data_IF_512530851154
#
_entry.id   IF_512530851154
#
_cell.length_a   1.000
_cell.length_b   1.000
_cell.length_c   1.000
_cell.angle_alpha   90.00
_cell.angle_beta   90.00
_cell.angle_gamma   90.00
#
_symmetry.space_group_name_H-M   'P 1'
#
loop_
_entity.id
_entity.type
_entity.pdbx_description
1 polymer ?
#
# COMPACT_ATOMS: atom_id res chain seq x y z
N UNK A 1 75.97 -1.80 41.59
CA UNK A 1 74.70 -0.53 41.22
C UNK A 1 74.02 -1.28 40.16
N UNK A 2 74.47 -2.18 39.08
CA UNK A 2 73.59 -2.29 37.77
C UNK A 2 72.56 -3.38 37.68
N UNK A 3 72.41 -4.04 38.82
CA UNK A 3 71.42 -4.87 39.00
C UNK A 3 70.32 -4.21 39.34
N UNK A 4 69.82 -3.08 40.63
CA UNK A 4 68.65 -2.56 40.98
C UNK A 4 68.34 -1.73 39.92
N UNK A 5 68.55 -1.37 38.47
CA UNK A 5 68.20 -0.67 37.67
C UNK A 5 67.26 -1.53 36.40
N UNK A 6 67.25 -2.74 36.64
CA UNK A 6 67.29 -4.07 35.52
C UNK A 6 65.44 -4.27 36.17
N UNK A 7 65.43 -4.90 37.59
CA UNK A 7 64.61 -4.85 37.92
C UNK A 7 63.12 -4.06 37.96
N UNK A 8 63.59 -2.37 38.71
CA UNK A 8 62.86 -1.41 38.83
C UNK A 8 61.93 -1.49 36.80
N UNK A 9 63.42 -1.43 35.60
CA UNK A 9 62.81 -1.52 34.50
C UNK A 9 61.58 -2.38 34.15
N UNK A 10 61.85 -3.61 34.49
CA UNK A 10 60.58 -4.88 34.78
C UNK A 10 59.63 -4.44 34.73
N UNK A 11 59.68 -3.61 36.70
CA UNK A 11 58.18 -3.53 37.01
C UNK A 11 57.61 -2.03 36.26
N UNK A 12 58.33 -1.13 35.93
CA UNK A 12 57.23 -0.16 35.03
C UNK A 12 56.65 -0.56 33.59
N UNK A 13 57.66 -1.86 33.27
CA UNK A 13 56.89 -2.38 31.80
C UNK A 13 55.80 -2.85 32.03
N UNK A 14 55.93 -3.47 33.31
CA UNK A 14 54.14 -4.40 33.82
C UNK A 14 53.33 -3.44 33.81
N UNK A 15 53.52 -1.90 34.82
CA UNK A 15 52.50 -1.36 35.45
C UNK A 15 52.01 -0.41 33.92
N UNK A 16 53.09 -0.02 33.01
CA UNK A 16 52.58 0.19 31.57
C UNK A 16 51.54 -0.51 30.80
N UNK A 17 52.22 -1.71 30.72
CA UNK A 17 51.26 -2.57 29.89
C UNK A 17 49.83 -2.60 30.45
N UNK A 18 49.70 -3.04 31.76
CA UNK A 18 48.55 -3.00 32.62
C UNK A 18 47.58 -1.60 32.79
N UNK A 19 48.23 -0.71 32.83
CA UNK A 19 47.61 0.76 32.56
C UNK A 19 46.79 0.76 30.91
N UNK A 20 48.10 0.70 29.72
CA UNK A 20 47.53 0.39 28.24
C UNK A 20 46.28 -1.01 28.42
N UNK A 21 46.26 -1.91 28.72
CA UNK A 21 45.33 -2.76 28.66
C UNK A 21 43.80 -2.51 29.61
N UNK A 22 44.63 -2.04 30.65
CA UNK A 22 43.35 -1.30 31.19
C UNK A 22 42.31 -0.47 29.83
N UNK A 23 43.15 0.76 29.64
CA UNK A 23 42.23 1.75 28.70
C UNK A 23 41.61 1.35 27.62
N UNK A 24 42.26 0.03 26.90
CA UNK A 24 42.49 -0.71 26.03
C UNK A 24 40.49 -1.50 26.41
N UNK A 25 41.03 -1.97 27.45
CA UNK A 25 39.20 -2.19 28.04
C UNK A 25 38.06 -1.69 28.21
N UNK A 26 38.30 -0.61 28.57
CA UNK A 26 37.63 0.79 28.65
C UNK A 26 37.37 1.26 27.50
N UNK A 27 37.94 1.33 26.81
CA UNK A 27 37.36 1.87 24.99
C UNK A 27 36.74 0.96 24.24
N UNK A 28 37.03 -0.42 24.76
CA UNK A 28 36.11 -1.69 24.00
C UNK A 28 34.72 -1.80 24.34
N UNK A 29 34.46 -1.52 26.07
CA UNK A 29 33.43 -1.61 26.85
C UNK A 29 32.85 -0.39 26.14
N UNK A 30 33.32 0.42 26.29
CA UNK A 30 32.02 2.01 25.99
C UNK A 30 32.09 2.16 24.37
N UNK A 31 32.58 1.53 23.32
CA UNK A 31 32.31 1.26 21.66
C UNK A 31 31.32 0.01 22.01
N UNK A 32 31.25 -1.01 22.54
CA UNK A 32 30.56 -2.37 22.66
C UNK A 32 28.93 -1.55 23.33
N UNK A 33 28.71 -0.26 23.75
CA UNK A 33 27.88 -0.10 24.57
C UNK A 33 27.26 1.25 23.74
N UNK A 34 28.45 2.17 23.29
CA UNK A 34 27.52 3.15 22.01
C UNK A 34 27.25 2.36 20.69
N UNK A 35 27.70 0.89 20.41
CA UNK A 35 27.38 -0.01 19.32
C UNK A 35 25.70 0.26 19.60
N UNK A 36 25.58 -0.91 20.65
CA UNK A 36 24.40 -1.34 20.94
C UNK A 36 23.50 -0.25 21.19
N UNK A 37 23.37 0.87 21.49
CA UNK A 37 22.46 2.01 21.66
C UNK A 37 22.57 2.41 19.81
N UNK A 38 23.12 2.85 18.92
CA UNK A 38 23.45 3.38 17.72
C UNK A 38 21.77 2.15 16.72
N UNK A 39 22.25 0.97 17.19
CA UNK A 39 22.01 -0.25 16.35
C UNK A 39 20.17 0.16 17.15
N UNK A 40 20.20 0.12 18.23
CA UNK A 40 18.53 0.29 18.82
C UNK A 40 17.72 1.76 18.25
N UNK A 41 18.70 2.48 18.03
CA UNK A 41 17.65 3.93 17.62
C UNK A 41 17.86 3.67 16.06
N UNK A 42 19.16 3.13 15.25
CA UNK A 42 18.88 2.86 13.75
C UNK A 42 17.59 1.80 14.02
N UNK A 43 16.85 0.60 13.84
CA UNK A 43 16.23 0.15 13.99
C UNK A 43 14.97 0.89 14.28
N UNK A 44 14.46 1.47 15.26
CA UNK A 44 13.72 2.30 15.45
C UNK A 44 13.34 3.17 14.55
N UNK A 45 14.13 4.05 13.71
CA UNK A 45 14.42 4.89 12.62
C UNK A 45 13.88 4.13 12.05
N UNK A 46 14.36 2.88 11.74
CA UNK A 46 13.79 2.22 10.49
C UNK A 46 12.35 1.75 10.07
N UNK A 47 11.86 1.47 11.56
CA UNK A 47 10.38 1.33 11.69
C UNK A 47 9.80 2.43 11.31
N UNK A 48 10.15 3.61 11.95
CA UNK A 48 9.51 4.79 12.13
C UNK A 48 9.21 5.53 10.43
N UNK A 49 9.87 5.45 9.37
CA UNK A 49 10.21 5.25 8.19
C UNK A 49 9.37 4.34 7.63
N UNK A 50 9.20 2.71 8.07
CA UNK A 50 8.44 2.27 7.63
C UNK A 50 6.69 2.14 7.75
N UNK A 51 6.37 2.66 8.89
CA UNK A 51 5.06 3.79 10.02
C UNK A 51 5.16 5.01 9.15
N UNK A 52 5.54 6.23 8.41
CA UNK A 52 5.43 7.12 7.81
C UNK A 52 5.36 6.95 6.54
N UNK A 53 5.76 6.06 5.96
CA UNK A 53 5.72 5.72 4.61
C UNK A 53 4.41 5.23 4.60
N UNK A 54 3.13 4.14 4.77
CA UNK A 54 2.40 3.26 4.90
C UNK A 54 1.02 4.48 5.19
N UNK A 55 1.48 5.19 6.45
CA UNK A 55 0.13 6.22 6.89
C UNK A 55 0.65 7.24 5.90
N UNK A 56 1.65 7.28 4.81
CA UNK A 56 1.75 8.48 3.52
C UNK A 56 0.34 7.69 2.44
N UNK A 57 0.80 6.69 2.74
CA UNK A 57 -0.22 5.78 1.37
C UNK A 57 -1.58 5.70 1.54
N UNK A 58 -2.07 5.21 2.64
CA UNK A 58 -3.40 5.51 3.73
C UNK A 58 -3.62 6.69 3.39
N UNK A 59 -3.13 7.85 3.71
CA UNK A 59 -3.83 9.84 3.74
C UNK A 59 -4.01 9.76 2.46
N UNK A 60 -3.07 9.47 1.14
CA UNK A 60 -3.44 9.43 -0.09
C UNK A 60 -4.35 8.65 -0.86
N UNK A 61 -4.52 7.27 -0.18
CA UNK A 61 -5.92 6.56 -0.51
C UNK A 61 -7.47 7.18 0.02
N UNK A 62 -6.85 7.53 1.22
CA UNK A 62 -8.51 8.31 1.69
C UNK A 62 -8.89 9.65 0.85
N UNK A 63 -7.81 10.24 0.36
CA UNK A 63 -7.90 11.44 -0.21
C UNK A 63 -8.89 11.35 -1.71
N UNK A 64 -8.12 9.87 -2.19
CA UNK A 64 -8.69 9.19 -3.35
C UNK A 64 -10.23 8.85 -3.28
N UNK A 65 -10.44 8.00 -1.95
CA UNK A 65 -12.14 7.83 -1.76
C UNK A 65 -12.74 8.78 -1.18
N UNK A 66 -12.45 9.99 -0.35
CA UNK A 66 -13.34 11.10 -0.43
C UNK A 66 -13.82 11.75 -1.58
N UNK A 67 -12.74 12.06 -3.42
CA UNK A 67 -12.49 12.68 -3.87
C UNK A 67 -13.90 11.56 -5.05
N UNK A 68 -13.78 10.59 -4.81
CA UNK A 68 -14.50 9.18 -5.53
C UNK A 68 -15.95 9.51 -5.10
N UNK A 69 -15.96 9.56 -3.37
CA UNK A 69 -17.61 10.13 -2.48
C UNK A 69 -18.00 11.51 -3.16
N UNK A 70 -17.52 12.43 -3.04
CA UNK A 70 -18.14 13.81 -3.66
C UNK A 70 -18.23 13.49 -4.69
N UNK A 71 -17.46 12.90 -5.80
CA UNK A 71 -18.02 12.83 -7.68
C UNK A 71 -20.04 11.63 -7.12
N UNK A 72 -20.12 10.82 -6.48
CA UNK A 72 -21.10 10.07 -6.19
C UNK A 72 -22.21 10.83 -5.62
N UNK A 73 -22.03 11.62 -4.72
CA UNK A 73 -23.03 12.86 -3.95
C UNK A 73 -23.51 13.65 -5.15
N UNK A 74 -22.72 14.59 -6.10
CA UNK A 74 -22.94 15.25 -6.96
C UNK A 74 -24.24 14.35 -8.19
N UNK A 75 -23.75 13.05 -8.01
CA UNK A 75 -24.35 11.90 -9.13
C UNK A 75 -25.85 11.54 -8.39
N UNK A 76 -25.44 11.74 -7.05
CA UNK A 76 -26.60 11.50 -6.53
C UNK A 76 -27.77 12.40 -6.77
N UNK A 77 -27.25 13.66 -6.75
CA UNK A 77 -27.82 14.74 -6.97
C UNK A 77 -28.48 15.49 -8.21
N UNK A 78 -27.95 15.06 -9.14
CA UNK A 78 -28.03 15.23 -10.26
C UNK A 78 -29.23 14.09 -11.40
N UNK A 79 -30.25 15.44 -12.02
CA UNK A 79 -31.46 14.72 -12.49
C UNK A 79 -31.29 13.71 -13.96
N UNK A 80 -30.15 13.74 -13.90
CA UNK A 80 -29.42 12.77 -15.08
C UNK A 80 -29.44 11.21 -14.84
N UNK A 81 -29.12 11.12 -13.69
CA UNK A 81 -28.54 9.82 -13.11
C UNK A 81 -30.00 9.78 -12.42
N UNK A 82 -30.99 10.51 -12.57
CA UNK A 82 -32.49 9.74 -12.01
C UNK A 82 -32.80 8.15 -11.81
N UNK A 83 -33.59 7.90 -11.28
CA UNK A 83 -34.35 6.14 -11.48
C UNK A 83 -35.17 5.89 -12.01
N UNK A 84 -35.34 7.20 -13.07
CA UNK A 84 -36.43 6.91 -14.15
C UNK A 84 -35.61 6.43 -15.08
N UNK A 85 -36.25 5.39 -16.13
CA UNK A 85 -35.40 4.73 -17.11
C UNK A 85 -35.65 5.81 -18.08
N UNK A 86 -33.98 5.46 -18.85
CA UNK A 86 -33.34 6.43 -19.55
C UNK A 86 -34.16 6.14 -21.22
N UNK A 87 -35.20 6.43 -21.46
CA UNK A 87 -35.69 6.43 -22.97
C UNK A 87 -35.34 6.93 -24.45
N UNK A 88 -34.95 8.61 -23.61
CA UNK A 88 -34.34 8.65 -25.08
C UNK A 88 -32.48 8.51 -25.31
N UNK A 89 -32.26 8.63 -26.71
CA UNK A 89 -31.08 8.68 -27.28
C UNK A 89 -30.53 10.13 -26.60
N UNK A 90 -30.91 11.08 -26.83
CA UNK A 90 -30.37 12.10 -26.15
C UNK A 90 -30.04 12.23 -24.53
N UNK A 91 -31.01 11.80 -23.65
CA UNK A 91 -30.56 11.50 -22.64
C UNK A 91 -29.17 10.20 -22.11
N UNK A 92 -29.08 9.56 -22.82
CA UNK A 92 -27.80 8.45 -23.07
C UNK A 92 -26.54 8.92 -23.42
N UNK A 93 -26.77 9.66 -24.35
CA UNK A 93 -25.71 10.85 -24.68
C UNK A 93 -24.81 11.01 -23.48
N UNK A 94 -26.04 12.10 -23.09
CA UNK A 94 -26.14 13.76 -21.72
C UNK A 94 -25.02 12.20 -20.87
N UNK A 95 -25.85 11.79 -20.41
CA UNK A 95 -25.24 10.54 -19.28
C UNK A 95 -23.91 10.09 -19.63
N UNK A 96 -23.21 10.07 -20.72
CA UNK A 96 -22.44 9.10 -21.26
C UNK A 96 -21.09 10.52 -20.96
N UNK A 97 -21.73 11.74 -21.77
CA UNK A 97 -20.91 13.20 -21.52
C UNK A 97 -20.57 13.27 -20.21
N UNK A 98 -21.22 13.09 -19.03
CA UNK A 98 -21.35 13.40 -18.07
C UNK A 98 -20.87 12.58 -17.10
N UNK A 99 -20.32 11.36 -17.50
CA UNK A 99 -19.44 10.15 -17.10
C UNK A 99 -18.19 10.75 -17.45
N UNK A 100 -18.09 10.89 -18.50
CA UNK A 100 -16.72 11.46 -19.46
C UNK A 100 -15.99 12.72 -18.48
N UNK A 101 -16.84 13.04 -18.32
CA UNK A 101 -16.38 14.47 -17.38
C UNK A 101 -15.97 13.96 -16.18
N UNK A 102 -16.87 13.44 -15.04
CA UNK A 102 -16.13 13.43 -13.86
C UNK A 102 -14.75 12.26 -14.08
N UNK A 103 -14.80 11.57 -15.08
CA UNK A 103 -13.39 10.79 -15.36
C UNK A 103 -12.22 11.56 -15.98
N UNK A 104 -12.46 13.06 -16.37
CA UNK A 104 -11.57 13.53 -17.15
C UNK A 104 -10.97 14.53 -15.64
N UNK A 105 -12.34 14.98 -14.78
CA UNK A 105 -11.69 15.66 -14.08
C UNK A 105 -11.46 14.66 -12.40
N UNK A 106 -10.81 13.85 -12.80
CA UNK A 106 -10.77 12.64 -11.36
C UNK A 106 -8.77 12.57 -12.52
N UNK A 107 -7.66 12.80 -11.56
CA UNK A 107 -6.60 11.56 -12.08
C UNK A 107 -6.51 10.31 -12.04
N UNK A 108 -7.35 9.36 -10.68
CA UNK A 108 -7.31 8.49 -10.26
C UNK A 108 -8.03 7.12 -10.98
N UNK A 109 -9.31 7.80 -11.33
CA UNK A 109 -10.76 6.67 -12.39
C UNK A 109 -9.65 6.99 -13.55
N UNK A 110 -9.77 5.79 -14.27
CA UNK A 110 -8.95 5.84 -15.84
C UNK A 110 -10.56 5.77 -16.73
N UNK A 111 -12.02 5.00 -15.99
CA UNK A 111 -13.24 4.87 -16.43
C UNK A 111 -14.23 4.95 -15.14
N UNK A 112 -15.28 4.80 -15.99
CA UNK A 112 -16.74 5.08 -14.56
C UNK A 112 -17.74 4.39 -15.12
N UNK A 113 -18.54 3.59 -14.89
CA UNK A 113 -19.58 2.80 -15.08
C UNK A 113 -21.15 3.35 -14.02
N UNK A 114 -22.31 3.42 -14.96
CA UNK A 114 -23.57 3.44 -14.34
C UNK A 114 -24.34 2.39 -14.67
N UNK A 115 -25.02 1.78 -13.61
CA UNK A 115 -26.03 0.86 -13.98
C UNK A 115 -27.04 1.08 -13.18
N UNK A 116 -28.14 0.54 -13.96
CA UNK A 116 -29.63 0.72 -13.32
C UNK A 116 -30.35 -0.27 -13.26
N UNK A 117 -30.93 -0.71 -11.95
CA UNK A 117 -31.61 -1.95 -11.70
C UNK A 117 -33.16 -2.02 -12.40
N UNK A 118 -33.13 -0.79 -13.65
CA UNK A 118 -34.88 -0.37 -14.09
C UNK A 118 -34.22 -0.78 -15.60
N UNK A 119 -33.09 -0.95 -15.64
CA UNK A 119 -32.46 -1.07 -16.97
C UNK A 119 -31.30 -2.09 -16.98
N UNK A 120 -31.27 -3.60 -16.08
CA UNK A 120 -30.41 -4.43 -15.71
C UNK A 120 -29.58 -5.12 -17.11
N UNK A 121 -30.05 -4.88 -18.29
CA UNK A 121 -29.18 -5.30 -19.56
C UNK A 121 -28.30 -4.28 -19.85
N UNK A 122 -28.61 -3.11 -19.69
CA UNK A 122 -27.35 -1.79 -20.10
C UNK A 122 -26.37 -1.46 -18.94
N UNK A 123 -24.91 -1.40 -19.34
CA UNK A 123 -24.05 -0.40 -18.51
C UNK A 123 -23.73 1.16 -19.37
N UNK A 124 -24.02 2.04 -18.64
CA UNK A 124 -23.15 3.41 -19.31
C UNK A 124 -22.20 3.11 -18.69
N UNK A 125 -21.31 3.57 -19.82
CA UNK A 125 -19.51 3.49 -19.19
C UNK A 125 -19.21 5.28 -19.60
N UNK A 126 -18.04 5.82 -19.09
CA UNK A 126 -17.53 7.08 -19.65
C UNK A 126 -16.69 6.33 -21.43
N UNK A 127 -17.27 5.34 -21.53
CA UNK A 127 -16.54 4.88 -23.22
C UNK A 127 -18.07 4.52 -23.85
N UNK A 128 -18.75 4.44 -23.50
CA UNK A 128 -19.95 3.95 -24.30
C UNK A 128 -21.06 3.41 -23.37
N UNK A 129 -22.13 3.02 -24.30
CA UNK A 129 -23.57 2.03 -23.83
C UNK A 129 -22.89 0.68 -24.46
N UNK A 130 -23.14 -0.39 -23.38
CA UNK A 130 -22.90 -1.80 -23.76
C UNK A 130 -23.92 -2.62 -23.25
N UNK A 131 -24.27 -3.63 -23.72
CA UNK A 131 -25.38 -4.51 -23.02
C UNK A 131 -24.45 -5.19 -22.21
N UNK A 132 -24.68 -5.86 -20.73
CA UNK A 132 -24.25 -6.43 -19.58
C UNK A 132 -23.14 -7.68 -20.27
N UNK A 133 -23.77 -8.31 -20.52
CA UNK A 133 -22.67 -9.35 -21.26
C UNK A 133 -21.50 -8.69 -21.72
N UNK A 134 -21.68 -8.12 -22.73
CA UNK A 134 -20.66 -7.33 -24.06
C UNK A 134 -19.56 -6.48 -23.11
N UNK A 135 -20.20 -6.23 -21.84
CA UNK A 135 -19.70 -5.53 -20.86
C UNK A 135 -18.43 -6.16 -20.10
N UNK A 136 -18.71 -6.85 -19.73
CA UNK A 136 -18.28 -8.00 -18.81
C UNK A 136 -17.15 -8.53 -19.18
N UNK A 137 -17.42 -9.37 -20.61
CA UNK A 137 -16.40 -10.52 -21.10
C UNK A 137 -15.73 -9.54 -21.81
N UNK A 138 -16.31 -8.42 -22.34
CA UNK A 138 -15.11 -7.32 -23.53
C UNK A 138 -14.41 -5.99 -23.04
N UNK A 139 -14.81 -5.70 -22.11
CA UNK A 139 -14.27 -4.56 -21.71
C UNK A 139 -13.62 -4.90 -20.18
N UNK A 140 -14.26 -5.30 -19.46
CA UNK A 140 -13.66 -5.40 -17.80
C UNK A 140 -14.01 -7.05 -17.69
N UNK A 141 -13.57 -7.83 -17.78
CA UNK A 141 -13.80 -9.86 -17.37
C UNK A 141 -13.62 -9.38 -15.73
N UNK A 142 -14.15 -10.34 -15.17
CA UNK A 142 -14.33 -10.49 -13.78
C UNK A 142 -13.95 -12.37 -13.84
N UNK A 143 -12.74 -12.75 -12.80
CA UNK A 143 -11.96 -13.76 -12.94
C UNK A 143 -13.03 -14.48 -12.53
N UNK A 144 -12.97 -15.97 -12.92
CA UNK A 144 -14.14 -17.32 -12.62
C UNK A 144 -13.66 -17.45 -11.22
N UNK A 145 -12.95 -17.21 -10.37
CA UNK A 145 -13.02 -17.84 -9.15
C UNK A 145 -13.47 -16.65 -7.83
N UNK A 146 -14.15 -15.71 -8.76
CA UNK A 146 -14.94 -14.53 -7.99
C UNK A 146 -16.24 -14.82 -7.08
N UNK A 147 -16.01 -14.69 -5.78
CA UNK A 147 -17.04 -15.20 -4.78
C UNK A 147 -18.08 -13.98 -4.48
N UNK A 148 -19.21 -14.18 -5.31
CA UNK A 148 -20.22 -12.96 -5.37
C UNK A 148 -20.90 -13.02 -3.90
N UNK A 149 -20.70 -13.92 -3.45
CA UNK A 149 -21.44 -14.05 -1.93
C UNK A 149 -20.35 -13.12 -1.16
N UNK A 150 -19.76 -13.51 -1.05
CA UNK A 150 -18.19 -12.10 -0.58
C UNK A 150 -18.38 -11.36 -0.54
N UNK A 151 -18.56 -10.71 -1.75
CA UNK A 151 -18.23 -9.66 -2.52
C UNK A 151 -19.75 -8.84 -2.05
N UNK A 152 -21.00 -9.40 -1.91
CA UNK A 152 -22.50 -9.23 -1.40
C UNK A 152 -22.29 -8.80 0.05
N UNK A 153 -22.00 -9.45 0.46
CA UNK A 153 -21.51 -9.28 2.44
C UNK A 153 -20.90 -7.95 2.31
N UNK A 154 -19.78 -8.13 1.96
CA UNK A 154 -19.22 -6.78 2.22
C UNK A 154 -19.78 -5.70 1.71
N UNK A 155 -20.33 -5.60 0.54
CA UNK A 155 -21.36 -4.00 0.22
C UNK A 155 -22.03 -4.37 1.53
N UNK A 156 -22.63 -4.80 1.95
CA UNK A 156 -23.94 -4.31 2.79
C UNK A 156 -23.30 -3.33 4.21
N UNK A 157 -23.70 -2.15 4.21
CA UNK A 157 -24.11 -1.13 5.05
C UNK A 157 -22.51 -0.31 4.76
N UNK A 158 -21.63 -0.55 3.92
CA UNK A 158 -20.86 0.57 3.30
C UNK A 158 -20.95 1.37 2.63
N UNK A 159 -19.85 2.60 2.17
CA UNK A 159 -20.20 3.22 1.27
C UNK A 159 -19.81 3.26 -0.28
N UNK A 160 -18.86 2.07 -0.30
CA UNK A 160 -18.04 1.09 -1.53
C UNK A 160 -17.68 0.17 -1.00
N UNK A 161 -16.97 -0.83 -2.10
CA UNK A 161 -16.72 -2.30 -2.28
C UNK A 161 -16.22 -2.56 -2.84
N UNK A 162 -14.83 -2.84 -3.05
CA UNK A 162 -13.95 -3.00 -4.09
C UNK A 162 -13.84 -4.62 -4.35
N UNK A 163 -13.99 -4.53 -5.70
CA UNK A 163 -12.79 -5.37 -6.70
C UNK A 163 -11.77 -5.82 -7.06
N UNK A 164 -11.00 -6.49 -6.37
CA UNK A 164 -9.85 -7.02 -6.42
C UNK A 164 -9.22 -6.66 -7.90
N UNK A 165 -7.96 -6.33 -8.07
CA UNK A 165 -6.81 -6.25 -9.00
C UNK A 165 -6.75 -7.63 -9.59
N UNK A 166 -6.52 -8.95 -8.58
CA UNK A 166 -6.66 -9.60 -9.31
C UNK A 166 -7.80 -10.46 -9.64
N UNK A 167 -8.55 -10.20 -9.75
CA UNK A 167 -10.52 -10.05 -9.82
C UNK A 167 -10.84 -9.65 -11.35
N UNK A 168 -10.59 -8.66 -11.68
CA UNK A 168 -10.91 -7.74 -12.54
C UNK A 168 -9.88 -7.60 -13.99
N UNK A 169 -10.25 -7.28 -15.11
CA UNK A 169 -9.16 -7.66 -16.09
C UNK A 169 -9.79 -6.65 -17.34
N UNK A 170 -8.92 -5.80 -17.36
CA UNK A 170 -9.31 -4.69 -18.85
C UNK A 170 -8.65 -5.80 -20.06
N UNK A 171 -9.53 -6.32 -20.80
CA UNK A 171 -9.53 -6.93 -22.02
C UNK A 171 -9.02 -6.16 -23.43
N UNK A 172 -9.63 -4.75 -23.66
CA UNK A 172 -8.83 -3.79 -24.73
C UNK A 172 -7.14 -3.31 -24.48
N UNK A 173 -6.69 -3.75 -23.24
CA UNK A 173 -5.70 -3.48 -22.98
C UNK A 173 -5.40 -4.64 -21.45
N UNK A 174 -4.56 -5.15 -21.85
CA UNK A 174 -4.14 -6.21 -21.00
C UNK A 174 -3.32 -5.58 -19.31
N UNK A 175 -4.26 -5.18 -18.91
CA UNK A 175 -3.99 -4.25 -17.73
C UNK A 175 -4.95 -5.12 -16.07
N UNK A 176 -4.51 -4.81 -15.30
CA UNK A 176 -4.95 -5.46 -13.81
C UNK A 176 -5.57 -3.90 -13.67
N UNK A 177 -7.14 -3.72 -13.15
CA UNK A 177 -7.82 -2.83 -12.79
C UNK A 177 -8.27 -3.28 -11.19
N UNK A 178 -8.66 -2.29 -10.45
CA UNK A 178 -8.87 -2.36 -9.37
C UNK A 178 -10.39 -1.74 -9.85
N UNK A 179 -11.30 -2.05 -9.16
CA UNK A 179 -12.99 -1.11 -9.65
C UNK A 179 -13.62 -0.88 -7.92
N UNK A 180 -13.67 0.11 -7.68
CA UNK A 180 -14.72 0.68 -6.67
C UNK A 180 -16.20 0.71 -6.87
N UNK A 181 -16.86 0.18 -6.30
CA UNK A 181 -18.04 0.14 -6.64
C UNK A 181 -19.16 0.87 -5.43
N UNK A 182 -20.30 1.77 -5.92
CA UNK A 182 -20.46 2.65 -4.84
C UNK A 182 -22.38 2.20 -5.03
N UNK A 183 -23.28 1.98 -3.91
CA UNK A 183 -23.98 1.60 -4.22
C UNK A 183 -25.12 3.38 -4.15
N UNK A 184 -26.27 3.19 -4.75
CA UNK A 184 -27.16 4.28 -4.52
C UNK A 184 -28.94 3.72 -4.17
N UNK A 185 -29.04 3.95 -3.31
CA UNK A 185 -29.04 5.48 -2.34
C UNK A 185 -27.91 4.62 -1.38
N UNK A 186 -27.01 5.51 -1.19
CA UNK A 186 -25.85 4.77 -0.69
C UNK A 186 -25.53 4.62 1.14
N UNK A 187 -25.41 3.23 1.56
CA UNK A 187 -25.23 2.37 2.59
C UNK A 187 -26.81 1.62 2.26
N UNK A 188 -27.08 1.82 1.37
CA UNK A 188 -28.43 0.89 1.02
C UNK A 188 -28.24 -0.66 1.31
N UNK A 189 -28.95 -1.60 1.60
CA UNK A 189 -28.79 -3.08 1.19
C UNK A 189 -29.21 -3.31 -0.29
N UNK A 190 -30.06 -2.55 -0.71
CA UNK A 190 -30.41 -3.19 -1.72
C UNK A 190 -30.36 -2.00 -2.65
N UNK A 191 -29.33 -1.38 -3.44
CA UNK A 191 -28.79 -0.02 -4.03
C UNK A 191 -29.74 -0.45 -5.45
N UNK A 192 -30.20 0.75 -6.01
CA UNK A 192 -31.16 0.58 -7.68
C UNK A 192 -29.67 1.04 -8.23
N UNK A 193 -28.97 1.73 -8.21
CA UNK A 193 -28.21 2.16 -8.87
C UNK A 193 -26.64 1.96 -8.33
N UNK A 194 -26.03 1.61 -9.57
CA UNK A 194 -24.63 1.20 -9.29
C UNK A 194 -23.81 2.27 -9.90
N UNK A 195 -22.36 3.25 -9.03
CA UNK A 195 -21.59 3.47 -9.36
C UNK A 195 -20.23 2.74 -9.81
N UNK A 196 -19.34 2.53 -10.58
CA UNK A 196 -18.32 2.12 -10.34
C UNK A 196 -17.42 3.07 -11.23
N UNK A 197 -16.00 2.81 -10.08
CA UNK A 197 -14.40 3.65 -10.30
C UNK A 197 -14.01 2.38 -11.02
N UNK A 198 -13.19 2.21 -12.01
CA UNK A 198 -12.03 1.84 -12.57
C UNK A 198 -11.04 2.48 -12.16
N UNK A 199 -9.64 1.84 -11.99
CA UNK A 199 -8.64 2.08 -11.46
C UNK A 199 -7.53 1.06 -11.76
N UNK A 200 -6.54 1.49 -12.91
CA UNK A 200 -5.64 1.27 -13.37
C UNK A 200 -4.36 0.81 -12.45
N UNK A 201 -4.12 -0.58 -12.01
CA UNK A 201 -3.69 -0.91 -11.13
C UNK A 201 -1.98 -0.63 -11.18
N UNK A 202 -1.19 -0.03 -11.80
CA UNK A 202 -0.44 1.00 -12.39
C UNK A 202 -0.03 2.06 -11.97
N UNK A 203 -1.13 2.79 -11.65
CA UNK A 203 -1.38 4.27 -11.53
C UNK A 203 -1.31 4.07 -9.47
N UNK A 204 -2.22 2.67 -9.07
CA UNK A 204 -1.39 2.19 -7.48
C UNK A 204 -0.38 2.37 -7.28
N UNK A 205 0.25 1.37 -8.27
CA UNK A 205 1.84 0.78 -7.83
C UNK A 205 2.80 1.70 -8.20
N UNK A 206 2.52 2.52 -9.16
CA UNK A 206 3.81 3.79 -9.08
C UNK A 206 3.27 5.06 -7.94
N UNK A 207 2.02 5.25 -7.34
CA UNK A 207 2.05 5.92 -6.15
C UNK A 207 2.38 5.50 -5.46
N UNK A 208 2.01 4.02 -4.81
CA UNK A 208 2.72 3.26 -3.76
C UNK A 208 4.71 3.42 -3.70
N UNK A 209 4.82 3.21 -5.02
CA UNK A 209 6.49 2.86 -5.24
C UNK A 209 6.93 4.15 -4.53
N UNK A 210 6.33 5.23 -5.08
CA UNK A 210 7.03 6.94 -4.63
C UNK A 210 6.92 7.26 -2.92
N UNK A 211 6.15 6.17 -2.57
CA UNK A 211 5.99 6.29 -0.63
C UNK A 211 6.95 5.82 -0.32
N UNK A 212 7.53 4.40 -0.87
CA UNK A 212 8.25 3.36 -0.49
C UNK A 212 9.76 3.75 -0.08
N UNK A 213 10.45 3.63 0.76
CA UNK A 213 11.60 3.84 1.72
C UNK A 213 12.51 2.79 0.83
N UNK A 214 12.46 1.92 -0.37
CA UNK A 214 13.07 1.22 -0.83
C UNK A 214 11.99 0.04 -1.83
N UNK A 215 12.83 -0.35 -2.98
CA UNK A 215 11.73 -1.06 -4.26
C UNK A 215 12.06 -2.76 -3.72
N UNK A 216 11.83 -3.26 -2.93
CA UNK A 216 11.53 -4.79 -1.97
C UNK A 216 10.81 -4.74 -1.05
N UNK A 217 9.79 -4.05 -1.04
CA UNK A 217 8.59 -4.05 0.19
C UNK A 217 7.52 -4.63 -0.66
N UNK A 218 6.49 -5.45 -0.60
CA UNK A 218 5.00 -5.54 -0.63
C UNK A 218 4.09 -4.71 0.44
N UNK A 219 3.27 -4.06 -0.74
CA UNK A 219 2.11 -2.69 0.33
C UNK A 219 0.97 -3.51 -0.18
N UNK A 220 -0.21 -4.21 0.72
CA UNK A 220 -1.49 -4.85 0.92
C UNK A 220 -2.21 -3.74 1.32
N UNK A 221 -3.66 -3.35 0.51
CA UNK A 221 -4.76 -2.94 1.09
C UNK A 221 -5.66 -4.17 1.20
N UNK A 222 -6.55 -3.97 2.99
CA UNK A 222 -7.62 -5.12 2.47
C UNK A 222 -8.69 -4.21 3.17
N UNK A 223 -9.65 -4.94 2.38
CA UNK A 223 -11.15 -4.83 3.00
C UNK A 223 -11.36 -5.22 3.97
N UNK A 224 -12.29 -5.34 4.96
CA UNK A 224 -12.09 -5.74 6.09
C UNK A 224 -10.91 -7.08 6.00
N UNK A 225 -11.25 -8.46 6.07
CA UNK A 225 -10.27 -9.38 5.66
C UNK A 225 -9.58 -10.28 4.47
N UNK A 226 -10.44 -8.97 3.24
CA UNK A 226 -10.92 -9.59 1.75
C UNK A 226 -9.19 -8.73 1.45
N UNK A 227 -8.29 -9.09 0.81
CA UNK A 227 -6.67 -8.90 0.51
C UNK A 227 -8.03 -8.01 -1.29
N UNK A 228 -7.43 -6.58 -1.09
CA UNK A 228 -8.25 -6.24 -2.70
C UNK A 228 -7.18 -5.29 -3.30
N UNK A 229 -5.57 -5.15 -2.49
CA UNK A 229 -4.58 -5.32 -3.30
C UNK A 229 -3.42 -5.09 -3.20
N UNK A 230 -2.29 -5.64 -4.17
CA UNK A 230 -1.40 -5.99 -3.73
C UNK A 230 -0.34 -5.94 -4.60
N UNK A 231 0.79 -5.35 -4.00
CA UNK A 231 1.85 -4.50 -4.96
C UNK A 231 2.48 -5.82 -5.99
N UNK A 232 3.65 -6.81 -4.73
CA UNK A 232 3.92 -8.02 -5.95
C UNK A 232 3.02 -8.72 -5.38
N UNK A 233 3.10 -10.36 -6.20
CA UNK A 233 2.56 -11.24 -5.86
C UNK A 233 2.28 -11.97 -4.92
N UNK A 234 1.67 -12.42 -3.91
CA UNK A 234 1.52 -13.08 -2.83
C UNK A 234 2.57 -14.16 -2.25
N UNK A 235 2.67 -14.88 -3.11
CA UNK A 235 3.79 -16.53 -3.15
C UNK A 235 5.31 -15.56 -3.49
N UNK A 236 5.66 -14.51 -3.79
CA UNK A 236 6.94 -13.90 -3.59
C UNK A 236 7.76 -13.50 -2.34
N UNK A 237 6.91 -13.36 -1.07
CA UNK A 237 7.17 -13.04 0.18
C UNK A 237 7.65 -14.68 0.92
N UNK A 238 9.22 -14.06 1.82
CA UNK A 238 9.26 -14.82 2.34
C UNK A 238 8.74 -14.94 3.92
N UNK A 239 8.48 -16.60 4.42
CA UNK A 239 7.72 -16.92 5.73
C UNK A 239 7.68 -16.09 6.78
N UNK A 240 9.03 -15.32 7.14
CA UNK A 240 9.61 -14.44 8.03
C UNK A 240 9.46 -12.68 7.71
N UNK A 241 8.51 -12.15 7.02
CA UNK A 241 8.23 -11.22 6.49
C UNK A 241 8.20 -10.09 8.25
N UNK A 242 8.83 -9.01 8.24
CA UNK A 242 8.53 -8.25 9.09
C UNK A 242 6.77 -7.41 9.03
N UNK A 243 5.99 -7.27 9.58
CA UNK A 243 4.63 -6.71 9.33
C UNK A 243 4.39 -5.45 9.72
N UNK A 244 4.33 -4.46 9.09
CA UNK A 244 3.92 -3.15 9.48
C UNK A 244 2.18 -2.79 9.05
N UNK A 245 1.42 -2.32 9.78
CA UNK A 245 0.29 -2.49 9.46
C UNK A 245 -0.57 -0.68 10.23
N UNK A 246 -0.99 -0.58 9.00
CA UNK A 246 -1.50 1.20 10.02
C UNK A 246 -3.46 0.73 9.52
N UNK A 247 -4.70 1.24 10.44
CA UNK A 247 -5.78 0.67 9.68
C UNK A 247 -6.32 2.37 9.14
N UNK A 248 -7.10 1.94 8.34
CA UNK A 248 -7.50 3.42 7.10
C UNK A 248 -8.65 3.97 7.77
N UNK A 249 -8.23 5.19 8.13
CA UNK A 249 -9.42 6.44 8.26
C UNK A 249 -10.79 5.75 7.62
N UNK A 250 -10.73 5.32 6.53
CA UNK A 250 -12.09 4.62 6.16
C UNK A 250 -12.20 3.60 6.97
N UNK A 251 -13.67 3.25 7.61
CA UNK A 251 -13.75 1.74 8.29
C UNK A 251 -13.92 0.75 7.07
N UNK A 252 -13.04 -0.44 8.13
CA UNK A 252 -12.83 -1.58 7.60
C UNK A 252 -11.79 -2.05 6.51
N UNK A 253 -11.14 -0.68 6.10
CA UNK A 253 -9.79 -0.38 5.44
C UNK A 253 -8.42 -1.03 6.06
N UNK A 254 -7.51 -1.54 5.86
CA UNK A 254 -6.03 -1.97 6.66
C UNK A 254 -4.94 -2.16 5.50
N UNK A 255 -3.94 -1.26 5.86
CA UNK A 255 -3.15 -1.16 4.97
C UNK A 255 -1.67 -1.99 5.63
N UNK A 256 -0.63 -2.33 5.04
CA UNK A 256 0.21 -3.70 5.24
C UNK A 256 0.80 -3.64 4.54
N UNK A 257 2.29 -3.34 4.83
CA UNK A 257 3.77 -2.75 4.70
C UNK A 257 4.30 -4.30 4.94
N UNK A 258 4.81 -5.12 3.89
CA UNK A 258 5.20 -6.54 4.36
C UNK A 258 6.98 -6.60 3.58
N UNK A 259 7.90 -6.72 4.60
CA UNK A 259 9.53 -6.84 3.92
C UNK A 259 10.22 -7.62 4.79
N UNK A 260 10.80 -8.07 3.92
CA UNK A 260 12.16 -9.04 4.74
C UNK A 260 12.77 -8.65 5.52
N UNK A 261 13.42 -8.70 6.44
CA UNK A 261 14.05 -8.29 7.76
C UNK A 261 15.58 -7.89 6.83
N UNK A 262 15.85 -8.66 6.28
CA UNK A 262 17.67 -8.50 4.96
C UNK A 262 17.45 -7.31 4.55
N UNK A 263 16.26 -6.61 4.02
CA UNK A 263 16.02 -5.64 3.39
C UNK A 263 15.57 -4.33 3.99
N UNK A 264 14.59 -4.69 4.74
CA UNK A 264 14.21 -3.17 5.90
C UNK A 264 15.88 -2.55 6.42
N UNK A 265 16.78 -4.31 7.19
CA UNK A 265 17.94 -3.59 8.00
C UNK A 265 19.23 -3.76 6.85
N UNK A 266 19.34 -3.75 5.56
CA UNK A 266 20.47 -3.47 4.72
C UNK A 266 21.49 -2.48 5.32
N UNK A 267 20.85 -1.03 5.19
CA UNK A 267 21.84 -0.28 5.85
C UNK A 267 22.44 -1.20 7.65
N UNK A 268 21.87 -1.41 8.11
CA UNK A 268 21.89 -1.84 9.53
C UNK A 268 23.50 -2.59 9.30
N UNK A 269 22.90 -3.79 8.69
CA UNK A 269 24.19 -4.87 8.34
C UNK A 269 25.26 -4.09 7.54
N UNK A 270 25.41 -3.19 6.75
CA UNK A 270 26.39 -2.72 6.31
C UNK A 270 27.60 -1.94 7.36
N UNK A 271 26.05 -1.18 8.31
CA UNK A 271 27.11 -0.53 9.51
C UNK A 271 27.88 -1.93 10.55
N UNK A 272 27.11 -2.33 10.63
CA UNK A 272 27.56 -3.36 11.42
C UNK A 272 28.73 -4.01 11.36
N UNK A 273 28.84 -4.40 10.13
CA UNK A 273 30.16 -5.12 8.95
C UNK A 273 31.34 -3.76 9.09
N UNK A 274 31.05 -2.80 8.98
CA UNK A 274 31.99 -1.89 9.14
C UNK A 274 32.34 -1.44 10.70
N UNK A 275 31.66 -1.46 11.73
CA UNK A 275 31.93 -1.79 12.91
C UNK A 275 32.89 -2.50 13.67
N UNK A 276 32.40 -4.01 12.99
CA UNK A 276 33.54 -4.91 13.34
C UNK A 276 34.86 -5.35 12.78
N UNK A 277 34.59 -4.45 11.51
CA UNK A 277 35.92 -4.33 11.02
C UNK A 277 37.10 -3.30 10.83
N UNK A 278 35.99 -1.87 11.71
CA UNK A 278 37.09 -1.41 12.63
C UNK A 278 37.52 -1.62 14.27
N UNK A 279 36.88 -2.15 14.47
CA UNK A 279 37.12 -3.17 15.73
C UNK A 279 38.08 -4.13 15.91
N UNK A 280 38.18 -5.12 14.88
CA UNK A 280 39.06 -5.61 14.59
C UNK A 280 40.83 -5.15 14.12
N UNK A 281 40.77 -3.68 13.23
CA UNK A 281 42.10 -3.30 13.15
C UNK A 281 42.17 -2.62 14.70
N UNK A 282 41.21 -1.89 15.75
CA UNK A 282 41.96 -1.38 16.77
C UNK A 282 42.47 -2.56 17.38
N UNK A 283 42.32 -4.03 17.20
CA UNK A 283 42.80 -5.56 18.25
C UNK A 283 44.22 -5.81 17.60
N UNK A 284 44.61 -5.70 16.30
CA UNK A 284 45.89 -5.55 15.68
C UNK A 284 46.84 -4.12 16.60
#
# INVERSE_FOLDING_TARGET
MKRMNLQNSKSYKRIYFSVILLLLTVMLLFSLLFYARLIKQQKKDIYQRAQDSIERIENWMNTQFQEMSRIVLEINNDGIFSYAPISSKSQRKELIEELLRYVRGNSFAMDMSYESMLDENTVYSSQGIFERENFEKYIYDIAEDFDEEVYLMRRKHQIFTTISSNQLIVRMYPRKAVAYVFGLPLMSEAPQRLITFYVNKNTIDDIVRQFLPCDMLDVRFYEQDTLVYSLYHPSSLPDNGVVISCEGGLRNYRYEMIASPDVLFADYHATQTFFFFMLGILCI
#
